data_IF_440707053012
#
_entry.id   IF_440707053012
#
_cell.length_a   1.000
_cell.length_b   1.000
_cell.length_c   1.000
_cell.angle_alpha   90.00
_cell.angle_beta   90.00
_cell.angle_gamma   90.00
#
_symmetry.space_group_name_H-M   'P 1'
#
loop_
_entity.id
_entity.type
_entity.pdbx_description
1 polymer ?
#
# COMPACT_ATOMS: atom_id res chain seq x y z
N UNK A 1 -8.99 2.51 13.02
CA UNK A 1 -8.06 2.36 13.60
C UNK A 1 -7.22 2.37 13.48
N UNK A 2 -6.09 3.39 14.37
CA UNK A 2 -4.27 3.77 14.53
C UNK A 2 -4.01 2.45 14.25
N UNK A 3 -3.09 2.89 13.32
CA UNK A 3 -1.88 1.42 13.80
C UNK A 3 -1.17 1.73 14.89
N UNK A 4 -1.12 0.48 15.33
CA UNK A 4 -0.12 0.73 16.60
C UNK A 4 1.22 0.64 16.50
N UNK A 5 1.58 2.15 15.47
CA UNK A 5 2.82 2.56 15.78
C UNK A 5 3.80 2.93 16.75
N UNK A 6 4.52 1.98 17.33
CA UNK A 6 5.33 2.93 18.76
C UNK A 6 6.58 3.63 17.97
N UNK A 7 6.62 4.95 18.46
CA UNK A 7 7.77 5.36 18.07
C UNK A 7 9.33 5.37 19.53
N UNK A 8 10.26 4.56 18.85
CA UNK A 8 11.48 4.40 19.72
C UNK A 8 12.60 5.94 19.12
N UNK A 9 13.00 6.77 20.62
CA UNK A 9 14.06 7.21 19.81
C UNK A 9 15.18 7.11 20.09
N UNK A 10 16.30 7.48 18.70
CA UNK A 10 17.56 6.60 18.63
C UNK A 10 17.85 6.76 20.50
N UNK A 11 18.27 8.24 21.20
CA UNK A 11 18.48 7.94 22.09
C UNK A 11 18.47 6.47 23.08
N UNK A 12 17.45 6.15 23.07
CA UNK A 12 16.79 5.36 23.80
C UNK A 12 17.34 3.76 23.52
N UNK A 13 17.15 3.45 21.57
CA UNK A 13 18.24 2.19 21.14
C UNK A 13 18.89 2.85 20.06
N UNK A 14 20.05 3.02 20.26
CA UNK A 14 21.40 2.87 19.13
C UNK A 14 21.40 2.23 18.61
N UNK A 15 21.11 1.21 18.47
CA UNK A 15 21.19 -0.04 17.18
C UNK A 15 20.09 -0.66 16.97
N UNK A 16 20.54 -1.48 15.89
CA UNK A 16 19.73 -2.03 15.10
C UNK A 16 19.21 -3.64 15.68
N UNK A 17 18.01 -4.34 15.53
CA UNK A 17 18.04 -5.60 16.46
C UNK A 17 18.85 -6.29 15.47
N UNK A 18 19.87 -7.25 16.21
CA UNK A 18 20.19 -8.62 15.22
C UNK A 18 19.42 -9.53 14.33
N UNK A 19 19.74 -9.95 13.10
CA UNK A 19 18.82 -10.20 12.02
C UNK A 19 18.03 -9.79 11.83
N UNK A 20 17.48 -8.14 11.55
CA UNK A 20 16.41 -7.26 10.77
C UNK A 20 17.15 -7.18 9.83
N UNK A 21 16.45 -7.51 8.70
CA UNK A 21 17.17 -7.48 6.97
C UNK A 21 16.18 -6.05 6.57
N UNK A 22 17.18 -5.30 5.83
CA UNK A 22 16.68 -4.23 5.43
C UNK A 22 15.82 -4.40 4.12
N UNK A 23 14.72 -3.70 3.63
CA UNK A 23 13.32 -4.19 3.06
C UNK A 23 13.18 -3.15 1.85
N UNK A 24 12.75 -3.03 0.73
CA UNK A 24 11.99 -1.86 0.04
C UNK A 24 10.56 -2.41 0.48
N UNK A 25 9.64 -3.47 0.40
CA UNK A 25 8.54 -3.60 0.98
C UNK A 25 7.86 -2.86 2.09
N UNK A 26 6.74 -2.20 1.60
CA UNK A 26 5.99 -1.63 2.53
C UNK A 26 5.91 -0.03 2.52
N UNK A 27 5.14 0.95 2.89
CA UNK A 27 5.17 2.51 2.71
C UNK A 27 6.67 3.01 3.46
N UNK A 28 7.33 3.74 3.09
CA UNK A 28 8.52 3.96 3.69
C UNK A 28 8.28 5.66 4.02
N UNK A 29 7.31 6.23 4.04
CA UNK A 29 6.13 7.01 5.00
C UNK A 29 7.62 8.14 4.84
N UNK A 30 7.94 8.39 4.44
CA UNK A 30 9.25 9.29 4.94
C UNK A 30 11.28 9.08 5.76
N UNK A 31 10.93 7.80 6.15
CA UNK A 31 12.07 6.99 6.92
C UNK A 31 13.36 6.90 5.87
N UNK A 32 14.28 7.03 6.71
CA UNK A 32 15.58 6.64 5.53
C UNK A 32 16.13 5.49 4.69
N UNK A 33 15.70 4.59 5.85
CA UNK A 33 15.66 3.08 5.60
C UNK A 33 14.29 2.38 6.52
N UNK A 34 13.78 1.22 5.90
CA UNK A 34 13.40 0.49 6.43
C UNK A 34 13.64 -1.31 6.62
N UNK A 35 13.19 -2.05 7.61
CA UNK A 35 13.44 -3.40 8.01
C UNK A 35 12.41 -4.05 8.74
N UNK A 36 12.74 -5.61 8.42
CA UNK A 36 11.94 -6.35 8.61
C UNK A 36 12.11 -7.68 9.59
N UNK A 37 11.97 -8.01 10.72
CA UNK A 37 12.21 -9.06 11.74
C UNK A 37 11.20 -9.86 12.26
N UNK A 38 10.98 -10.74 11.33
CA UNK A 38 9.90 -11.68 10.94
C UNK A 38 8.39 -10.63 11.05
N UNK A 39 7.58 -10.55 11.60
CA UNK A 39 6.58 -9.76 11.20
C UNK A 39 6.62 -8.53 11.61
N UNK A 40 7.37 -8.11 12.33
CA UNK A 40 7.94 -6.47 12.49
C UNK A 40 8.32 -5.69 11.40
N UNK A 41 7.74 -4.54 11.44
CA UNK A 41 8.14 -3.74 10.65
C UNK A 41 9.07 -2.00 11.24
N UNK A 42 10.01 -2.16 11.08
CA UNK A 42 10.60 -0.72 11.64
C UNK A 42 11.41 0.05 10.14
N UNK A 43 10.95 1.29 10.37
CA UNK A 43 11.34 2.51 10.09
C UNK A 43 12.70 2.87 10.78
N UNK A 44 13.31 3.82 9.76
CA UNK A 44 14.47 4.57 10.46
C UNK A 44 14.32 5.85 10.04
N UNK A 45 14.36 6.66 10.93
CA UNK A 45 14.15 7.98 10.74
C UNK A 45 15.57 8.76 11.21
N UNK A 46 15.76 9.76 11.05
CA UNK A 46 16.99 10.48 11.74
C UNK A 46 17.32 10.67 13.39
N UNK A 47 16.16 11.00 14.07
CA UNK A 47 15.85 10.75 15.37
C UNK A 47 15.43 9.99 15.99
N UNK A 48 14.58 9.12 15.40
CA UNK A 48 13.34 7.87 16.03
C UNK A 48 13.90 6.45 14.87
N UNK A 49 12.99 5.55 15.40
CA UNK A 49 12.24 4.46 14.49
C UNK A 49 11.29 4.44 15.15
N UNK A 50 10.52 4.20 14.06
CA UNK A 50 9.29 4.28 13.64
C UNK A 50 8.84 2.36 13.89
N UNK A 51 7.62 1.70 15.13
CA UNK A 51 7.76 -0.08 14.56
C UNK A 51 6.07 -0.43 14.88
N UNK A 52 6.21 -1.03 13.94
CA UNK A 52 4.79 -1.88 13.87
C UNK A 52 4.49 -3.55 13.29
N UNK A 53 3.88 -4.49 14.57
CA UNK A 53 3.73 -5.64 13.97
C UNK A 53 2.53 -5.21 12.63
N UNK A 54 2.97 -6.48 11.94
CA UNK A 54 2.20 -7.16 10.62
C UNK A 54 1.45 -7.80 11.12
N UNK A 55 0.48 -8.11 10.88
CA UNK A 55 -0.38 -10.08 10.64
C UNK A 55 0.40 -10.62 10.33
N UNK A 56 1.07 -10.57 8.95
CA UNK A 56 1.66 -11.14 7.70
C UNK A 56 2.74 -10.12 7.53
N UNK A 57 4.07 -11.41 7.60
CA UNK A 57 5.22 -10.59 6.36
C UNK A 57 4.80 -11.01 5.14
N UNK A 58 4.79 -10.01 4.44
CA UNK A 58 4.68 -10.12 3.25
C UNK A 58 5.67 -9.98 2.07
N UNK A 59 6.95 -11.08 2.57
CA UNK A 59 7.56 -11.77 2.01
C UNK A 59 7.66 -13.10 1.73
N UNK A 60 6.98 -13.22 2.93
CA UNK A 60 6.24 -14.87 3.28
C UNK A 60 5.23 -15.37 2.75
N UNK A 61 4.03 -14.59 3.56
CA UNK A 61 2.21 -14.65 3.09
C UNK A 61 2.09 -13.37 2.40
N UNK A 62 2.59 -12.83 1.16
CA UNK A 62 1.58 -11.88 0.58
C UNK A 62 0.34 -11.95 0.01
N UNK A 63 -0.51 -12.81 0.20
CA UNK A 63 -1.54 -12.67 -0.13
C UNK A 63 -2.68 -12.77 0.47
N UNK A 64 -1.79 -13.29 2.16
CA UNK A 64 -2.26 -12.92 3.72
C UNK A 64 -2.31 -11.13 3.99
N UNK A 65 -1.27 -10.63 4.03
CA UNK A 65 -0.84 -9.49 4.39
C UNK A 65 -1.62 -8.55 3.04
N UNK A 66 -1.75 -8.70 1.94
CA UNK A 66 -2.70 -8.14 1.41
C UNK A 66 -4.16 -7.87 1.54
N UNK A 67 -4.84 -9.05 2.39
CA UNK A 67 -6.56 -8.78 2.82
C UNK A 67 -6.05 -8.51 4.22
N UNK A 68 -5.41 -8.92 5.16
CA UNK A 68 -5.38 -8.31 6.69
C UNK A 68 -4.38 -7.38 7.12
N UNK A 69 -3.45 -7.20 6.11
CA UNK A 69 -2.49 -6.12 6.98
C UNK A 69 -2.59 -4.45 5.84
N UNK A 70 -3.00 -4.97 4.67
CA UNK A 70 -2.96 -3.45 3.29
C UNK A 70 -4.47 -3.95 2.45
N UNK A 71 -5.78 -4.05 3.21
CA UNK A 71 -6.94 -4.23 2.32
C UNK A 71 -7.03 -3.19 1.76
N UNK A 72 -6.71 -1.88 1.72
CA UNK A 72 -6.52 -0.76 0.59
C UNK A 72 -6.02 -1.15 -0.59
N UNK A 73 -5.01 -2.11 -0.82
CA UNK A 73 -4.47 -2.33 -1.85
C UNK A 73 -5.88 -3.01 -3.09
N UNK A 74 -6.36 -4.08 -2.10
CA UNK A 74 -7.31 -4.94 -2.80
C UNK A 74 -8.88 -4.09 -3.28
N UNK A 75 -8.69 -3.13 -1.96
CA UNK A 75 -10.27 -2.13 -2.82
C UNK A 75 -9.85 -0.95 -3.63
N UNK A 76 -8.22 -0.92 -3.48
CA UNK A 76 -7.62 -0.04 -4.87
C UNK A 76 -7.80 -0.49 -6.23
N UNK A 77 -7.43 -1.52 -6.35
CA UNK A 77 -7.48 -2.91 -7.38
C UNK A 77 -8.72 -2.99 -7.96
N UNK A 78 -9.88 -3.36 -7.05
CA UNK A 78 -11.14 -3.36 -7.20
C UNK A 78 -11.60 -1.89 -7.89
N UNK A 79 -11.64 -0.74 -7.34
CA UNK A 79 -11.87 0.27 -8.31
C UNK A 79 -11.44 0.52 -9.17
N UNK A 80 -10.14 0.32 -9.72
CA UNK A 80 -10.05 0.47 -10.81
C UNK A 80 -10.34 -0.43 -11.92
N UNK A 81 -10.11 -1.70 -11.71
CA UNK A 81 -11.13 -3.10 -12.71
C UNK A 81 -12.68 -2.51 -12.94
N UNK A 82 -13.42 -2.22 -11.49
CA UNK A 82 -14.73 -1.30 -11.75
C UNK A 82 -14.74 -0.14 -12.89
N UNK A 83 -13.81 0.79 -12.21
CA UNK A 83 -13.94 2.15 -12.78
C UNK A 83 -13.65 2.06 -14.92
N UNK A 84 -12.32 1.22 -14.47
CA UNK A 84 -12.13 1.29 -16.34
C UNK A 84 -12.76 0.32 -17.06
N UNK A 85 -13.55 -0.99 -17.02
CA UNK A 85 -13.93 -0.96 -17.48
C UNK A 85 -15.21 -0.94 -17.56
N UNK A 86 -16.02 0.17 -16.49
CA UNK A 86 -17.52 1.03 -17.08
C UNK A 86 -16.99 1.70 -18.25
N UNK A 87 -16.05 2.71 -18.17
CA UNK A 87 -16.04 3.77 -18.94
C UNK A 87 -15.43 3.10 -20.23
N UNK A 88 -14.46 2.47 -20.19
CA UNK A 88 -14.09 1.20 -21.71
C UNK A 88 -15.66 0.60 -22.14
N UNK A 89 -16.12 0.57 -21.61
CA UNK A 89 -17.37 0.09 -21.75
C UNK A 89 -18.51 0.52 -22.82
N UNK A 90 -18.56 2.05 -22.22
CA UNK A 90 -19.68 3.18 -22.21
C UNK A 90 -19.36 3.73 -23.55
N UNK A 91 -17.82 3.90 -23.53
CA UNK A 91 -17.31 4.61 -24.64
C UNK A 91 -17.73 4.23 -26.18
N UNK A 92 -16.91 2.28 -26.23
CA UNK A 92 -17.28 1.57 -27.27
C UNK A 92 -18.81 1.28 -28.01
N UNK A 93 -19.48 1.25 -26.29
CA UNK A 93 -21.07 1.61 -26.69
C UNK A 93 -21.61 2.68 -27.33
N UNK A 94 -21.18 3.90 -27.19
CA UNK A 94 -21.14 5.00 -28.04
C UNK A 94 -20.66 5.24 -29.24
N UNK A 95 -19.98 4.19 -29.95
CA UNK A 95 -19.32 4.24 -31.02
C UNK A 95 -18.00 5.09 -31.21
N UNK A 96 -17.27 5.08 -30.02
CA UNK A 96 -16.09 5.34 -30.09
C UNK A 96 -15.35 4.28 -30.60
N UNK A 97 -13.96 4.46 -31.15
CA UNK A 97 -12.98 3.33 -31.27
C UNK A 97 -12.39 2.61 -30.48
N UNK A 98 -12.18 1.50 -30.57
CA UNK A 98 -12.24 0.39 -29.91
C UNK A 98 -10.59 0.55 -29.02
N UNK A 99 -9.60 1.17 -29.83
CA UNK A 99 -8.38 2.02 -29.31
C UNK A 99 -8.60 3.11 -28.79
N UNK A 100 -9.54 4.16 -28.37
CA UNK A 100 -10.04 5.39 -27.78
C UNK A 100 -10.47 4.61 -26.54
N UNK A 101 -11.57 3.59 -26.77
CA UNK A 101 -12.27 3.45 -25.58
C UNK A 101 -11.44 2.58 -24.73
N UNK A 102 -10.14 2.27 -25.03
CA UNK A 102 -9.32 1.24 -24.62
C UNK A 102 -8.40 2.10 -23.82
N UNK A 103 -8.01 3.09 -24.53
CA UNK A 103 -7.13 4.25 -23.66
C UNK A 103 -8.06 5.27 -22.43
N UNK A 104 -9.31 5.60 -23.07
CA UNK A 104 -9.86 6.54 -21.38
C UNK A 104 -10.05 4.88 -20.53
N UNK A 105 -10.41 3.82 -20.95
CA UNK A 105 -10.79 2.97 -19.83
C UNK A 105 -9.35 2.70 -18.80
N UNK A 106 -8.11 2.64 -19.63
CA UNK A 106 -7.27 2.71 -18.67
C UNK A 106 -6.84 3.85 -17.90
N UNK A 107 -6.88 5.03 -18.22
CA UNK A 107 -7.23 6.29 -18.00
C UNK A 107 -7.87 6.18 -16.69
N UNK A 108 -9.30 5.88 -16.74
CA UNK A 108 -10.56 5.94 -15.72
C UNK A 108 -10.25 4.67 -14.84
N UNK A 109 -9.51 3.49 -15.17
CA UNK A 109 -8.82 3.23 -14.32
C UNK A 109 -7.46 3.11 -13.46
N UNK A 110 -6.89 3.87 -13.49
CA UNK A 110 -6.19 4.45 -12.91
C UNK A 110 -6.68 5.56 -11.86
N UNK A 111 -7.50 6.24 -12.41
CA UNK A 111 -7.63 7.13 -11.71
C UNK A 111 -8.65 6.87 -10.57
N UNK A 112 -9.82 5.87 -10.89
CA UNK A 112 -10.80 5.10 -9.79
C UNK A 112 -10.12 4.11 -8.81
N UNK A 113 -9.10 3.69 -9.51
CA UNK A 113 -8.27 2.71 -8.51
C UNK A 113 -7.09 3.68 -7.34
N UNK A 114 -6.58 5.00 -7.56
CA UNK A 114 -6.03 5.34 -7.26
C UNK A 114 -7.05 6.28 -5.95
N UNK A 115 -8.29 7.11 -6.20
CA UNK A 115 -9.05 7.21 -5.46
C UNK A 115 -9.45 6.43 -4.63
N UNK A 116 -9.87 5.19 -5.30
CA UNK A 116 -10.38 3.77 -4.56
C UNK A 116 -9.57 3.91 -3.11
N UNK A 117 -8.24 3.62 -3.54
CA UNK A 117 -7.22 3.65 -2.45
C UNK A 117 -6.68 4.52 -1.36
N UNK A 118 -7.16 5.66 -1.96
CA UNK A 118 -6.92 6.98 -0.97
C UNK A 118 -8.26 7.09 0.15
N UNK A 119 -9.12 6.92 0.08
CA UNK A 119 -10.74 6.76 0.41
C UNK A 119 -10.58 5.90 1.50
N UNK A 120 -10.24 4.55 1.02
CA UNK A 120 -10.07 3.33 1.75
C UNK A 120 -9.05 3.37 2.90
N UNK A 121 -8.10 3.76 2.82
CA UNK A 121 -6.79 3.86 3.55
C UNK A 121 -6.91 4.96 4.40
N UNK A 122 -7.83 6.51 4.14
CA UNK A 122 -8.09 7.11 4.87
C UNK A 122 -9.28 6.61 5.74
N UNK A 123 -10.42 6.03 5.54
CA UNK A 123 -11.29 5.50 6.61
C UNK A 123 -10.43 4.47 7.43
N UNK A 124 -9.27 3.30 6.93
CA UNK A 124 -8.48 2.95 7.99
C UNK A 124 -7.97 3.36 9.20
N UNK A 125 -7.52 4.63 8.93
CA UNK A 125 -6.71 5.39 9.93
C UNK A 125 -7.85 5.91 11.06
#
# INVERSE_FOLDING_TARGET
MKMNEIEIPKQLRQFMLEGAEETKLGNKMGAKKQYRYGNLHIREYDDKYTVHMDKYDPRSDPIRHLVWDAPEVLIGLAGAIIGGSKVASYLYKNNFSRKSSAASGLLASLISGYVSYRISKKLKE
#
